data_IF_053678003551
#
_entry.id   IF_053678003551
#
_cell.length_a   1.000
_cell.length_b   1.000
_cell.length_c   1.000
_cell.angle_alpha   90.00
_cell.angle_beta   90.00
_cell.angle_gamma   90.00
#
_symmetry.space_group_name_H-M   'P 1'
#
loop_
_entity.id
_entity.type
_entity.pdbx_description
1 polymer ?
#
# COMPACT_ATOMS: atom_id res chain seq x y z
N UNK A 1 13.31 14.13 15.23
CA UNK A 1 13.08 15.59 16.09
C UNK A 1 14.21 16.66 16.46
N UNK A 2 15.85 15.82 16.69
CA UNK A 2 16.86 16.79 16.64
C UNK A 2 17.56 17.21 15.70
N UNK A 3 17.42 16.69 14.29
CA UNK A 3 17.00 17.18 12.79
C UNK A 3 16.95 18.75 12.55
N UNK A 4 15.01 18.19 13.08
CA UNK A 4 14.12 19.31 12.67
C UNK A 4 12.98 19.09 13.28
N UNK A 5 13.00 20.04 14.33
CA UNK A 5 11.77 20.11 15.67
C UNK A 5 10.23 20.69 14.70
N UNK A 6 10.63 21.43 13.70
CA UNK A 6 9.41 21.76 13.00
C UNK A 6 9.14 21.07 11.83
N UNK A 7 9.13 20.15 11.86
CA UNK A 7 8.88 19.35 10.79
C UNK A 7 7.33 19.11 10.18
N UNK A 8 6.83 18.96 9.06
CA UNK A 8 5.44 18.71 8.94
C UNK A 8 5.56 17.07 8.33
N UNK A 9 4.55 16.25 9.29
CA UNK A 9 4.24 14.90 9.27
C UNK A 9 2.80 14.33 8.74
N UNK A 10 3.30 13.92 7.06
CA UNK A 10 2.16 13.51 6.59
C UNK A 10 2.11 11.97 6.61
N UNK A 11 1.20 11.21 7.46
CA UNK A 11 0.45 9.98 7.14
C UNK A 11 -0.49 9.14 6.50
N UNK A 12 -0.17 8.26 5.41
CA UNK A 12 -1.24 7.88 4.69
C UNK A 12 -1.55 6.33 5.66
N UNK A 13 -2.79 6.24 5.77
CA UNK A 13 -2.84 4.81 7.00
C UNK A 13 -4.53 4.13 5.90
N UNK A 14 -4.05 2.81 5.51
CA UNK A 14 -4.79 1.96 4.97
C UNK A 14 -5.69 1.23 6.29
N UNK A 15 -6.85 0.48 5.78
CA UNK A 15 -7.76 -0.33 6.77
C UNK A 15 -6.15 -1.73 6.89
N UNK A 16 -5.74 -2.01 8.02
CA UNK A 16 -4.57 -3.08 8.23
C UNK A 16 -4.99 -4.04 8.16
N UNK A 17 -6.26 -4.90 7.43
CA UNK A 17 -6.32 -6.24 7.12
C UNK A 17 -5.71 -6.21 5.58
N UNK A 18 -6.06 -5.28 5.03
CA UNK A 18 -6.10 -4.71 3.23
C UNK A 18 -4.68 -4.38 3.61
N UNK A 19 -4.49 -3.76 4.16
CA UNK A 19 -2.27 -3.58 4.07
C UNK A 19 -2.01 -4.53 4.37
N UNK A 20 -2.15 -5.42 5.11
CA UNK A 20 -1.31 -7.07 5.71
C UNK A 20 -1.26 -7.28 4.47
N UNK A 21 -2.39 -7.60 3.87
CA UNK A 21 -2.57 -8.44 2.30
C UNK A 21 -1.67 -8.25 1.29
N UNK A 22 -2.13 -6.72 1.39
CA UNK A 22 -1.74 -6.03 -0.19
C UNK A 22 0.43 -6.58 0.16
N UNK A 23 0.81 -6.35 0.96
CA UNK A 23 2.38 -6.43 1.12
C UNK A 23 2.35 -8.10 0.98
N UNK A 24 1.83 -9.01 1.56
CA UNK A 24 2.26 -10.11 1.33
C UNK A 24 2.14 -10.56 0.05
N UNK A 25 1.12 -9.82 -0.70
CA UNK A 25 1.19 -10.36 -2.33
C UNK A 25 1.81 -9.30 -3.02
N UNK A 26 3.01 -8.43 -2.60
CA UNK A 26 4.26 -7.72 -2.97
C UNK A 26 4.91 -8.53 -2.41
N UNK A 27 5.13 -9.20 -1.51
CA UNK A 27 6.59 -10.12 -0.83
C UNK A 27 6.54 -11.60 -1.77
N UNK A 28 5.52 -11.73 -2.04
CA UNK A 28 5.30 -13.20 -3.34
C UNK A 28 5.57 -12.96 -4.65
N UNK A 29 5.57 -11.16 -5.73
CA UNK A 29 5.72 -10.85 -6.67
C UNK A 29 7.03 -10.83 -6.61
N UNK A 30 7.93 -10.27 -5.67
CA UNK A 30 9.43 -9.63 -5.45
C UNK A 30 10.31 -11.03 -4.98
N UNK A 31 9.59 -12.38 -5.04
CA UNK A 31 10.16 -13.40 -5.14
C UNK A 31 10.78 -13.53 -3.56
N UNK A 32 9.95 -12.69 -2.32
CA UNK A 32 10.86 -12.51 -0.94
C UNK A 32 9.70 -13.57 -0.12
N UNK A 33 8.59 -14.02 -0.78
CA UNK A 33 8.14 -15.08 0.22
C UNK A 33 7.60 -16.45 -0.92
N UNK A 34 8.23 -17.46 -0.43
CA UNK A 34 7.45 -18.66 -1.21
C UNK A 34 6.46 -18.52 -1.65
N UNK A 35 5.91 -18.81 -3.22
CA UNK A 35 5.21 -18.99 -4.02
C UNK A 35 3.79 -20.03 -3.43
N UNK A 36 4.28 -21.17 -2.80
CA UNK A 36 3.37 -22.15 -1.78
C UNK A 36 2.77 -21.33 -0.78
N UNK A 37 3.56 -20.61 -0.14
CA UNK A 37 3.23 -20.24 1.52
C UNK A 37 1.55 -19.38 1.50
N UNK A 38 0.60 -19.61 1.34
CA UNK A 38 -0.46 -18.88 1.77
C UNK A 38 -0.02 -17.68 2.55
N UNK A 39 -1.20 -16.86 2.80
CA UNK A 39 -1.03 -15.84 3.59
C UNK A 39 -1.27 -15.86 4.97
N UNK A 40 -2.27 -16.91 5.17
CA UNK A 40 -2.32 -17.61 7.16
C UNK A 40 -1.54 -18.09 7.19
N UNK A 41 -0.63 -19.20 6.41
CA UNK A 41 0.63 -19.74 6.67
C UNK A 41 1.69 -18.70 7.06
N UNK A 42 1.55 -17.47 6.33
CA UNK A 42 2.58 -16.72 6.69
C UNK A 42 2.43 -15.99 7.80
N UNK A 43 1.27 -15.51 8.16
CA UNK A 43 0.90 -14.69 9.61
C UNK A 43 1.48 -15.93 10.24
N UNK A 44 1.02 -17.33 10.74
CA UNK A 44 1.11 -18.51 11.47
C UNK A 44 2.63 -18.38 12.17
N UNK A 45 3.40 -18.64 10.86
CA UNK A 45 4.77 -18.89 10.63
C UNK A 45 5.68 -18.09 11.80
N UNK A 46 5.46 -16.52 11.66
CA UNK A 46 5.98 -15.61 12.80
C UNK A 46 5.07 -14.90 13.92
N UNK A 47 4.17 -16.34 14.03
CA UNK A 47 3.27 -15.52 15.36
C UNK A 47 3.73 -16.35 16.20
N UNK A 48 5.09 -17.33 16.34
CA UNK A 48 5.47 -18.12 17.47
C UNK A 48 6.03 -17.49 18.47
N UNK A 49 6.32 -16.00 18.59
CA UNK A 49 7.21 -15.63 20.14
C UNK A 49 6.64 -14.13 20.49
N UNK A 50 6.40 -14.23 21.68
CA UNK A 50 5.50 -13.90 22.84
C UNK A 50 4.78 -12.24 22.77
N UNK A 51 3.93 -12.05 22.49
CA UNK A 51 3.38 -10.76 21.92
C UNK A 51 3.52 -9.35 22.63
N UNK A 52 4.62 -9.46 24.25
CA UNK A 52 5.17 -8.45 24.48
C UNK A 52 6.09 -7.19 23.53
N UNK A 53 7.32 -8.09 22.70
CA UNK A 53 7.75 -7.60 22.12
C UNK A 53 7.12 -7.28 20.59
N UNK A 54 7.09 -6.30 20.34
CA UNK A 54 6.38 -5.40 18.84
C UNK A 54 7.76 -6.01 18.15
N UNK A 55 8.88 -5.91 18.60
CA UNK A 55 9.86 -6.41 17.09
C UNK A 55 10.15 -7.65 16.91
N UNK A 56 9.68 -8.48 17.44
CA UNK A 56 9.44 -9.81 17.39
C UNK A 56 7.71 -10.75 16.60
N UNK A 57 7.21 -9.55 16.60
CA UNK A 57 5.46 -9.50 15.58
C UNK A 57 6.11 -9.84 14.43
N UNK A 58 5.13 -10.82 13.19
CA UNK A 58 5.34 -10.72 12.11
C UNK A 58 5.53 -9.15 11.26
N UNK A 59 6.15 -9.24 10.09
CA UNK A 59 6.65 -7.66 9.64
C UNK A 59 5.40 -7.37 9.11
N UNK A 60 4.10 -8.31 8.46
CA UNK A 60 2.93 -8.19 8.43
C UNK A 60 2.33 -7.61 9.30
N UNK A 61 1.98 -7.94 10.69
CA UNK A 61 1.09 -7.55 11.67
C UNK A 61 2.20 -6.18 12.24
N UNK A 62 3.38 -6.17 12.24
CA UNK A 62 4.34 -5.05 12.56
C UNK A 62 3.89 -3.44 12.51
N UNK A 63 3.66 -3.72 11.14
CA UNK A 63 4.22 -2.51 10.64
C UNK A 63 2.87 -1.76 10.86
N UNK A 64 1.58 -2.40 10.93
CA UNK A 64 0.22 -1.99 10.85
C UNK A 64 -0.76 -1.79 12.45
N UNK A 65 0.34 -2.14 13.35
CA UNK A 65 -0.04 -1.03 14.76
C UNK A 65 0.66 0.20 15.03
N UNK A 66 0.03 0.64 13.94
CA UNK A 66 -0.44 1.77 13.89
C UNK A 66 -0.77 3.12 15.47
N UNK A 67 -1.19 2.38 16.16
CA UNK A 67 -1.40 3.29 17.39
C UNK A 67 0.02 3.52 18.21
N UNK A 68 0.76 2.08 18.18
CA UNK A 68 2.03 2.34 18.23
C UNK A 68 3.35 3.48 17.67
N UNK A 69 3.05 3.23 16.57
CA UNK A 69 3.70 4.01 15.36
C UNK A 69 3.55 5.12 15.73
N UNK A 70 2.35 5.71 15.45
CA UNK A 70 2.05 6.95 15.51
C UNK A 70 2.53 7.75 16.69
N UNK A 71 1.94 6.95 17.71
CA UNK A 71 1.75 7.62 19.34
C UNK A 71 3.37 7.88 19.95
N UNK A 72 4.44 7.18 19.01
CA UNK A 72 5.65 7.64 19.24
C UNK A 72 5.80 8.96 18.82
N UNK A 73 5.39 9.05 17.35
CA UNK A 73 5.68 10.36 17.08
C UNK A 73 4.50 11.74 17.71
N UNK A 74 3.43 11.40 18.04
CA UNK A 74 2.95 12.66 18.81
C UNK A 74 3.63 12.78 20.13
N UNK A 75 4.21 11.68 20.99
CA UNK A 75 5.08 11.96 22.27
C UNK A 75 6.09 13.12 21.30
N UNK A 76 6.81 13.39 20.38
CA UNK A 76 7.58 14.38 19.84
C UNK A 76 7.29 15.58 19.31
N UNK A 77 6.21 15.12 18.30
CA UNK A 77 5.75 16.76 17.63
C UNK A 77 4.25 16.48 17.92
N UNK A 78 3.65 18.14 17.78
CA UNK A 78 2.85 18.22 18.39
C UNK A 78 1.44 17.94 16.94
N UNK A 79 0.64 17.57 17.43
CA UNK A 79 -0.83 17.51 16.78
C UNK A 79 -1.16 18.03 15.43
N UNK A 80 -0.48 19.29 15.40
CA UNK A 80 -0.97 20.20 14.24
C UNK A 80 0.26 20.02 13.38
N UNK A 81 1.57 19.50 13.42
CA UNK A 81 2.18 19.41 12.98
C UNK A 81 2.46 17.73 12.19
N UNK A 82 0.99 16.89 12.57
CA UNK A 82 1.16 15.67 12.03
C UNK A 82 -0.47 16.44 10.98
N UNK A 83 -0.51 15.62 9.91
CA UNK A 83 -1.70 15.07 8.94
C UNK A 83 -1.92 14.02 8.83
N UNK A 84 -3.04 13.14 9.35
CA UNK A 84 -3.35 12.05 8.80
C UNK A 84 -4.71 11.59 7.46
N UNK A 85 -3.99 11.09 6.72
CA UNK A 85 -4.91 10.80 4.95
C UNK A 85 -5.36 9.24 5.76
N UNK A 86 -6.46 9.03 5.12
CA UNK A 86 -7.15 7.94 4.94
C UNK A 86 -6.73 7.57 3.55
N UNK A 87 -6.74 5.89 3.14
CA UNK A 87 -6.16 5.75 1.41
C UNK A 87 -7.06 5.86 0.34
N UNK A 88 -8.16 5.88 1.46
CA UNK A 88 -9.61 6.00 0.41
C UNK A 88 -10.16 7.18 0.39
N UNK A 89 -9.25 8.43 1.05
CA UNK A 89 -9.28 10.06 0.43
C UNK A 89 -8.83 9.97 -0.67
N UNK A 90 -7.36 9.02 -1.05
CA UNK A 90 -6.95 9.41 -2.13
C UNK A 90 -7.96 9.11 -3.61
N UNK A 91 -9.32 8.93 -3.25
CA UNK A 91 -10.36 8.72 -4.38
C UNK A 91 -10.54 10.32 -4.65
N UNK A 92 -10.35 11.04 -4.28
CA UNK A 92 -10.60 12.41 -4.84
C UNK A 92 -9.66 13.28 -4.10
N UNK A 93 -8.59 12.97 -5.16
CA UNK A 93 -6.98 13.64 -5.15
C UNK A 93 -7.38 15.24 -5.16
N UNK A 94 -8.14 15.77 -5.95
CA UNK A 94 -8.49 17.28 -5.91
C UNK A 94 -8.35 18.20 -4.72
N UNK A 95 -9.17 17.57 -3.95
CA UNK A 95 -9.72 18.00 -2.45
C UNK A 95 -8.89 17.69 -1.36
N UNK A 96 -7.76 16.56 -1.64
CA UNK A 96 -6.87 16.23 -0.96
C UNK A 96 -5.75 16.98 -1.32
N UNK A 97 -5.12 17.26 -2.27
CA UNK A 97 -4.05 18.07 -2.73
C UNK A 97 -4.25 19.94 -2.43
N UNK A 98 -5.13 20.27 -2.41
CA UNK A 98 -5.55 21.47 -1.32
C UNK A 98 -5.25 21.22 -0.10
N UNK A 99 -5.96 20.00 0.44
CA UNK A 99 -5.59 20.35 1.81
C UNK A 99 -4.20 19.67 2.31
N UNK A 100 -3.43 19.09 1.80
CA UNK A 100 -2.11 18.94 1.89
C UNK A 100 -1.66 20.36 1.77
N UNK A 101 -1.62 21.52 0.43
CA UNK A 101 -1.20 22.31 0.32
C UNK A 101 -0.87 23.23 1.75
N UNK A 102 -2.48 23.40 1.99
CA UNK A 102 -2.83 24.52 2.79
C UNK A 102 -1.95 23.98 4.16
N UNK A 103 -2.09 22.09 4.62
CA UNK A 103 -1.25 21.86 5.73
C UNK A 103 0.40 22.24 5.39
N UNK A 104 0.82 21.97 4.26
CA UNK A 104 2.12 22.36 4.00
C UNK A 104 2.67 24.27 3.92
N UNK A 105 1.33 24.90 4.08
CA UNK A 105 1.58 26.28 3.87
C UNK A 105 1.93 27.11 2.67
N UNK A 106 1.59 25.92 1.83
CA UNK A 106 1.98 26.49 0.34
C UNK A 106 0.81 27.32 -0.30
N UNK A 107 0.97 28.09 -0.72
CA UNK A 107 0.27 28.68 -1.36
C UNK A 107 0.44 29.03 -3.33
N UNK A 108 0.36 27.99 -3.84
CA UNK A 108 0.33 27.57 -5.14
C UNK A 108 -1.35 27.67 -5.53
N UNK A 109 -1.26 28.40 -6.16
CA UNK A 109 -2.45 28.48 -7.72
C UNK A 109 -1.52 27.99 -8.51
N UNK A 110 -1.51 26.33 -8.45
CA UNK A 110 -1.15 25.61 -9.11
C UNK A 110 -1.94 24.67 -9.99
N UNK A 111 -1.87 24.46 -11.06
CA UNK A 111 -3.01 23.45 -11.45
C UNK A 111 -2.31 22.37 -11.43
N UNK A 112 -2.71 21.26 -10.70
CA UNK A 112 -1.68 20.01 -11.05
C UNK A 112 -2.39 19.05 -11.64
N UNK A 113 -1.78 18.78 -12.99
CA UNK A 113 -2.57 16.96 -13.34
C UNK A 113 -2.06 16.35 -12.54
N UNK A 114 -3.34 15.70 -12.23
CA UNK A 114 -3.02 14.29 -11.23
C UNK A 114 -3.73 13.45 -12.28
N UNK A 115 -3.71 13.17 -13.78
CA UNK A 115 -4.50 12.54 -14.59
C UNK A 115 -3.54 11.17 -15.02
N UNK A 116 -2.32 11.69 -14.90
CA UNK A 116 -1.09 10.55 -14.88
C UNK A 116 -1.56 9.29 -14.01
N UNK A 117 -1.46 8.29 -14.30
CA UNK A 117 -1.72 6.90 -13.40
C UNK A 117 -0.23 5.97 -13.64
N UNK A 118 0.60 6.09 -12.97
CA UNK A 118 1.89 5.39 -12.89
C UNK A 118 1.48 3.77 -12.16
N UNK A 119 2.26 2.97 -12.03
CA UNK A 119 1.82 1.72 -11.99
C UNK A 119 0.51 1.21 -12.45
N UNK A 120 -0.06 1.23 -13.52
CA UNK A 120 -0.62 0.45 -14.28
C UNK A 120 -0.29 -1.02 -14.39
N UNK A 121 -0.70 -1.73 -13.22
CA UNK A 121 0.08 -3.54 -13.84
C UNK A 121 -0.08 -3.33 -15.26
N UNK A 122 1.34 -3.31 -16.01
CA UNK A 122 1.48 -4.56 -16.84
C UNK A 122 0.82 -5.71 -16.43
N UNK A 123 -0.16 -6.29 -16.64
CA UNK A 123 -0.86 -7.54 -16.40
C UNK A 123 0.28 -8.28 -17.94
N UNK A 124 1.52 -9.02 -17.48
CA UNK A 124 1.96 -9.76 -18.38
C UNK A 124 0.54 -10.82 -18.20
N UNK A 125 0.10 -10.82 -19.02
CA UNK A 125 -1.22 -11.78 -19.46
C UNK A 125 -0.11 -12.67 -19.43
N UNK A 126 -0.43 -14.09 -18.74
CA UNK A 126 0.84 -15.27 -19.42
C UNK A 126 0.49 -15.12 -21.03
N UNK A 127 0.85 -14.48 -22.10
CA UNK A 127 0.32 -14.93 -23.20
C UNK A 127 0.98 -15.90 -23.61
N UNK A 128 1.09 -17.20 -23.31
CA UNK A 128 1.51 -18.37 -23.69
C UNK A 128 1.97 -18.47 -25.13
N UNK A 129 0.71 -17.64 -26.26
CA UNK A 129 1.37 -17.70 -27.53
C UNK A 129 2.63 -17.03 -27.71
N UNK A 130 3.17 -16.16 -26.91
CA UNK A 130 4.31 -15.45 -27.56
C UNK A 130 5.33 -16.10 -27.09
N UNK A 131 5.64 -16.85 -25.93
CA UNK A 131 6.18 -17.71 -25.04
C UNK A 131 6.51 -18.58 -26.59
N UNK A 132 5.92 -19.91 -26.64
CA UNK A 132 5.54 -20.07 -28.17
C UNK A 132 6.46 -20.06 -29.72
N UNK A 133 6.14 -18.55 -30.00
CA UNK A 133 6.35 -17.95 -30.92
C UNK A 133 7.92 -17.68 -30.40
N UNK A 134 8.45 -17.54 -29.24
CA UNK A 134 10.13 -17.23 -28.89
C UNK A 134 10.61 -18.51 -29.19
N UNK A 135 10.61 -19.76 -29.10
CA UNK A 135 10.82 -21.09 -29.63
C UNK A 135 11.04 -21.36 -30.97
N UNK A 136 10.62 -20.77 -31.81
CA UNK A 136 10.91 -20.93 -32.75
C UNK A 136 11.37 -20.41 -33.79
N UNK A 137 12.15 -18.88 -33.25
CA UNK A 137 12.56 -17.62 -33.97
C UNK A 137 13.62 -17.80 -33.70
N UNK A 138 14.70 -17.93 -34.96
CA UNK A 138 16.17 -17.66 -34.37
C UNK A 138 16.68 -16.75 -33.96
N UNK A 139 18.03 -16.60 -32.69
CA UNK A 139 18.22 -15.43 -31.83
C UNK A 139 18.38 -13.95 -32.64
N UNK A 140 19.22 -14.17 -33.94
CA UNK A 140 19.20 -12.41 -34.20
C UNK A 140 18.38 -12.14 -34.90
N UNK A 141 16.63 -12.60 -34.92
CA UNK A 141 15.41 -11.97 -35.41
C UNK A 141 15.05 -11.58 -34.19
N UNK A 142 15.40 -12.01 -32.82
CA UNK A 142 14.58 -12.03 -31.67
C UNK A 142 15.07 -10.72 -31.23
N UNK A 143 16.25 -10.24 -31.61
CA UNK A 143 16.95 -8.71 -31.56
C UNK A 143 16.26 -7.76 -32.73
N UNK A 144 15.91 -8.10 -33.18
CA UNK A 144 15.32 -6.78 -34.31
C UNK A 144 14.05 -6.42 -34.03
N UNK A 145 13.41 -7.68 -33.57
CA UNK A 145 11.45 -7.27 -32.76
C UNK A 145 11.57 -6.57 -31.95
N UNK A 146 12.80 -6.55 -30.48
CA UNK A 146 12.96 -6.03 -29.52
C UNK A 146 13.11 -4.61 -29.69
N UNK A 147 13.57 -4.39 -31.02
CA UNK A 147 14.17 -2.58 -31.04
C UNK A 147 12.72 -1.98 -31.67
N UNK A 148 12.24 -2.52 -32.40
CA UNK A 148 10.85 -1.87 -32.89
C UNK A 148 9.22 -1.79 -32.68
N UNK A 149 9.79 -3.12 -31.53
CA UNK A 149 8.43 -2.83 -31.18
C UNK A 149 7.74 -2.24 -29.63
N UNK A 150 9.04 -1.38 -29.26
CA UNK A 150 8.73 -0.45 -28.19
C UNK A 150 7.92 0.37 -28.12
N UNK A 151 7.37 0.66 -29.41
CA UNK A 151 6.47 2.50 -28.85
C UNK A 151 4.93 1.93 -29.77
N UNK A 152 4.49 0.60 -29.79
CA UNK A 152 2.63 0.76 -30.34
C UNK A 152 2.41 -0.25 -29.47
N UNK A 153 2.51 0.01 -28.14
CA UNK A 153 1.22 -0.03 -26.98
C UNK A 153 -0.03 1.27 -27.20
N UNK A 154 -0.55 1.00 -27.60
CA UNK A 154 -2.33 1.80 -27.43
C UNK A 154 -2.77 2.04 -25.84
N UNK A 155 -2.36 3.12 -26.09
CA UNK A 155 -2.92 3.74 -24.46
C UNK A 155 -5.20 2.95 -24.00
N UNK A 156 -4.82 2.17 -23.49
CA UNK A 156 -6.23 1.43 -23.04
C UNK A 156 -6.71 2.20 -21.61
N UNK A 157 -7.17 2.81 -22.18
CA UNK A 157 -8.24 3.71 -20.73
C UNK A 157 -8.29 3.00 -19.83
N UNK A 158 -7.35 3.41 -18.74
CA UNK A 158 -7.53 2.92 -17.45
C UNK A 158 -8.41 3.34 -16.60
N UNK A 159 -9.75 3.42 -16.94
CA UNK A 159 -10.70 4.30 -16.12
C UNK A 159 -10.98 3.57 -15.04
N UNK A 160 -11.02 2.06 -15.75
CA UNK A 160 -11.36 0.99 -14.20
C UNK A 160 -9.99 0.81 -13.51
N UNK A 161 -9.08 1.44 -13.49
CA UNK A 161 -7.95 0.75 -12.21
C UNK A 161 -7.60 1.63 -11.75
N UNK A 162 -8.63 2.52 -11.02
CA UNK A 162 -8.84 2.61 -9.56
C UNK A 162 -8.60 1.68 -8.47
N UNK A 163 -7.77 1.74 -8.15
CA UNK A 163 -7.34 0.42 -6.52
C UNK A 163 -7.94 -0.56 -7.08
N UNK A 164 -7.61 -2.01 -7.55
CA UNK A 164 -8.19 -3.02 -6.82
C UNK A 164 -7.46 -3.57 -5.66
N UNK A 165 -8.43 -2.85 -4.51
CA UNK A 165 -7.97 -3.06 -3.04
C UNK A 165 -8.55 -4.58 -2.61
N UNK A 166 -6.98 -4.88 -3.14
CA UNK A 166 -7.29 -6.80 -2.63
C UNK A 166 -7.53 -6.47 -1.29
N UNK A 167 -8.76 -6.99 -1.12
CA UNK A 167 -9.42 -7.33 0.54
C UNK A 167 -8.77 -8.52 0.59
N UNK A 168 -8.26 -8.79 2.50
CA UNK A 168 -7.85 -9.25 2.87
C UNK A 168 -8.90 -11.10 3.09
N UNK A 169 -8.29 -12.01 2.98
CA UNK A 169 -9.12 -12.79 3.00
C UNK A 169 -9.68 -13.34 4.84
N UNK A 170 -10.98 -13.56 4.15
CA UNK A 170 -12.07 -13.57 5.59
C UNK A 170 -11.30 -14.78 6.57
N UNK A 171 -10.44 -15.23 6.53
CA UNK A 171 -9.53 -16.86 7.72
C UNK A 171 -8.67 -16.21 8.23
N UNK A 172 -7.90 -15.04 7.39
CA UNK A 172 -6.70 -14.32 7.72
C UNK A 172 -7.17 -13.05 8.75
N UNK A 173 -8.06 -12.48 8.09
CA UNK A 173 -8.97 -11.46 8.90
C UNK A 173 -9.72 -12.05 10.47
N UNK A 174 -10.15 -12.64 10.67
CA UNK A 174 -10.61 -13.59 11.67
C UNK A 174 -9.15 -13.95 12.69
N UNK A 175 -8.14 -14.34 11.83
CA UNK A 175 -7.25 -14.65 12.76
C UNK A 175 -6.83 -13.24 13.03
N UNK A 176 -6.17 -12.19 12.86
CA UNK A 176 -5.81 -10.45 12.99
C UNK A 176 -6.89 -9.94 13.46
N UNK A 177 -8.10 -10.39 13.32
CA UNK A 177 -9.23 -9.82 14.57
C UNK A 177 -8.91 -8.88 15.78
N UNK A 178 -8.34 -10.42 16.90
CA UNK A 178 -7.78 -9.29 18.04
C UNK A 178 -6.41 -8.85 17.93
N UNK A 179 -5.66 -8.81 17.42
CA UNK A 179 -4.55 -7.71 17.32
C UNK A 179 -4.78 -6.36 16.43
N UNK A 180 -5.93 -6.37 15.34
CA UNK A 180 -5.96 -5.11 14.77
C UNK A 180 -7.14 -4.10 15.53
N UNK A 181 -8.79 -4.83 16.08
CA UNK A 181 -9.51 -4.30 16.31
C UNK A 181 -9.29 -3.21 17.59
N UNK A 182 -8.17 -3.55 18.34
CA UNK A 182 -7.81 -2.54 19.63
C UNK A 182 -7.01 -1.72 18.85
N UNK A 183 -5.95 -1.81 18.11
CA UNK A 183 -5.28 -0.69 17.03
C UNK A 183 -6.20 -0.06 16.10
N UNK A 184 -7.34 -0.56 15.50
CA UNK A 184 -8.14 0.87 15.09
C UNK A 184 -9.21 1.58 15.99
N UNK A 185 -9.80 1.32 17.14
CA UNK A 185 -10.36 1.91 18.25
C UNK A 185 -9.44 2.78 18.57
N UNK A 186 -8.04 2.71 18.99
CA UNK A 186 -7.57 3.49 19.47
C UNK A 186 -7.10 5.14 18.19
N UNK A 187 -7.13 4.12 16.98
CA UNK A 187 -6.43 5.21 15.57
C UNK A 187 -7.86 5.99 15.76
N UNK A 188 -8.80 5.43 15.64
CA UNK A 188 -10.06 5.95 15.38
C UNK A 188 -10.56 7.22 16.66
N UNK A 189 -10.01 7.47 18.00
CA UNK A 189 -9.64 7.95 18.78
C UNK A 189 -8.61 9.05 18.40
N UNK A 190 -7.28 8.87 17.53
CA UNK A 190 -6.32 9.54 17.65
C UNK A 190 -6.79 10.70 16.09
N UNK A 191 -7.03 9.87 15.25
CA UNK A 191 -7.72 10.89 14.62
C UNK A 191 -8.73 11.66 14.89
N UNK A 192 -10.35 11.22 15.53
CA UNK A 192 -11.27 11.96 15.24
C UNK A 192 -12.54 11.65 14.21
N UNK A 193 -11.98 10.43 13.28
CA UNK A 193 -12.77 9.80 12.26
C UNK A 193 -13.15 8.70 12.55
N UNK A 194 -14.52 8.83 11.80
CA UNK A 194 -14.93 7.13 11.92
C UNK A 194 -14.20 6.02 10.84
N UNK A 195 -13.93 4.84 11.95
CA UNK A 195 -13.40 3.93 11.32
C UNK A 195 -14.25 2.30 10.81
N UNK A 196 -15.40 2.54 10.89
CA UNK A 196 -16.52 1.33 11.21
C UNK A 196 -15.95 0.73 10.32
N UNK A 197 -15.94 1.10 9.29
CA UNK A 197 -15.93 0.32 8.11
C UNK A 197 -14.55 -0.49 7.96
N UNK A 198 -13.57 -0.24 8.72
CA UNK A 198 -12.12 -1.27 8.85
C UNK A 198 -12.54 -2.30 9.74
N UNK A 199 -13.72 -2.09 10.31
CA UNK A 199 -14.10 -3.31 11.32
C UNK A 199 -14.83 -4.43 11.04
N UNK A 200 -15.22 -4.46 9.88
CA UNK A 200 -16.49 -5.15 9.24
C UNK A 200 -15.66 -6.06 8.26
#
# INVERSE_FOLDING_TARGET
>A
HDFDPNAKIMVILRNPFDAAYSEYLMQKRNNELNSNVSFLSALRAEASLDNENMQQLPKLIRTRLYDRHIGRYLNLFPRSQMKFILFEELADMERLLIEMFEFLQVFTKVEIDYSLKYNTKNIHENNTKLLAISRVVPNYIKLFLKKNVVNYFPRINSQKLIHQTVKCPQDAKEFLRPTFIPVINKIEIILGKDLSSWKL
#
